data_IF_830739975471
#
_entry.id   IF_830739975471
#
_cell.length_a   1.000
_cell.length_b   1.000
_cell.length_c   1.000
_cell.angle_alpha   90.00
_cell.angle_beta   90.00
_cell.angle_gamma   90.00
#
_symmetry.space_group_name_H-M   'P 1'
#
loop_
_entity.id
_entity.type
_entity.pdbx_description
1 polymer ?
#
# COMPACT_ATOMS: atom_id res chain seq x y z
N UNK A 1 4.44 14.53 -11.31
CA UNK A 1 3.60 13.52 -11.33
C UNK A 1 2.48 13.68 -11.01
N UNK A 2 2.31 15.24 -10.38
CA UNK A 2 0.83 15.63 -9.61
C UNK A 2 -0.21 15.51 -11.13
N UNK A 3 -0.13 16.34 -12.13
CA UNK A 3 -0.44 15.56 -13.84
C UNK A 3 -1.30 15.06 -14.07
N UNK A 4 -0.10 13.73 -13.72
CA UNK A 4 -0.37 12.38 -14.22
C UNK A 4 -1.81 11.62 -13.41
N UNK A 5 -1.33 12.43 -11.87
CA UNK A 5 -2.61 11.50 -11.04
C UNK A 5 -3.31 12.30 -11.17
N UNK A 6 -3.90 13.35 -11.56
CA UNK A 6 -4.82 14.14 -11.55
C UNK A 6 -5.82 13.24 -13.32
N UNK A 7 -5.16 13.92 -14.16
CA UNK A 7 -5.42 12.91 -15.40
C UNK A 7 -5.86 11.40 -15.41
N UNK A 8 -5.83 10.57 -14.38
CA UNK A 8 -5.94 9.56 -14.23
C UNK A 8 -7.19 9.43 -13.49
N UNK A 9 -7.66 10.26 -12.24
CA UNK A 9 -8.57 10.27 -11.53
C UNK A 9 -9.61 10.71 -12.69
N UNK A 10 -9.23 11.83 -13.20
CA UNK A 10 -10.61 12.33 -14.34
C UNK A 10 -10.96 11.41 -15.45
N UNK A 11 -9.99 10.29 -15.83
CA UNK A 11 -10.54 9.65 -16.89
C UNK A 11 -11.23 8.18 -15.91
N UNK A 12 -11.13 8.08 -14.53
CA UNK A 12 -12.42 7.38 -13.77
C UNK A 12 -13.46 7.77 -13.91
N UNK A 13 -13.11 9.51 -13.03
CA UNK A 13 -14.53 9.88 -12.84
C UNK A 13 -15.26 10.12 -13.93
N UNK A 14 -14.92 10.64 -15.32
CA UNK A 14 -15.71 10.42 -16.36
C UNK A 14 -16.09 9.16 -16.72
N UNK A 15 -15.57 7.64 -16.55
CA UNK A 15 -16.18 6.50 -16.96
C UNK A 15 -17.77 6.55 -15.72
N UNK A 16 -17.70 7.46 -14.73
CA UNK A 16 -18.43 6.91 -13.38
C UNK A 16 -19.82 7.83 -13.48
N UNK A 17 -19.39 8.94 -14.55
CA UNK A 17 -20.37 9.98 -15.23
C UNK A 17 -22.22 9.00 -15.75
N UNK A 18 -21.18 7.71 -16.23
CA UNK A 18 -22.17 6.89 -17.54
C UNK A 18 -22.46 5.85 -16.24
N UNK A 19 -22.75 5.91 -14.74
CA UNK A 19 -23.08 5.03 -14.05
C UNK A 19 -24.17 5.29 -13.13
N UNK A 20 -24.65 6.63 -13.19
CA UNK A 20 -25.51 7.19 -12.61
C UNK A 20 -26.74 6.05 -12.10
N UNK A 21 -26.97 5.94 -10.70
CA UNK A 21 -28.13 4.82 -10.18
C UNK A 21 -27.46 3.27 -10.58
N UNK A 22 -26.55 3.24 -10.94
CA UNK A 22 -26.37 1.71 -11.62
C UNK A 22 -25.47 1.82 -9.91
N UNK A 23 -25.38 0.07 -9.48
CA UNK A 23 -24.38 -0.06 -8.62
C UNK A 23 -22.65 -0.29 -9.08
N UNK A 24 -21.57 0.08 -8.37
CA UNK A 24 -20.01 -0.26 -9.09
C UNK A 24 -19.60 -0.83 -7.91
N UNK A 25 -18.69 -2.01 -8.85
CA UNK A 25 -17.76 -2.36 -8.24
C UNK A 25 -16.30 -1.34 -7.98
N UNK A 26 -16.04 -0.97 -6.95
CA UNK A 26 -15.37 -0.05 -6.16
C UNK A 26 -13.99 -0.04 -6.33
N UNK A 27 -13.71 -1.30 -5.90
CA UNK A 27 -12.40 -2.08 -5.54
C UNK A 27 -11.91 -2.29 -6.87
N UNK A 28 -12.75 -2.82 -8.04
CA UNK A 28 -11.75 -2.91 -9.31
C UNK A 28 -11.61 -1.68 -10.10
N UNK A 29 -12.31 -0.59 -10.20
CA UNK A 29 -12.14 0.46 -10.42
C UNK A 29 -10.98 1.50 -9.73
N UNK A 30 -11.00 1.08 -8.61
CA UNK A 30 -9.60 1.39 -7.67
C UNK A 30 -8.53 0.97 -7.94
N UNK A 31 -8.75 -0.39 -8.22
CA UNK A 31 -7.63 -1.15 -8.67
C UNK A 31 -6.85 -0.46 -10.59
N UNK A 32 -7.93 -0.54 -11.38
CA UNK A 32 -7.52 0.43 -13.02
C UNK A 32 -7.09 1.74 -12.42
N UNK A 33 -7.64 2.25 -11.55
CA UNK A 33 -6.94 3.89 -11.21
C UNK A 33 -5.66 3.72 -10.65
N UNK A 34 -5.32 2.99 -10.01
CA UNK A 34 -4.01 2.79 -9.54
C UNK A 34 -2.75 2.28 -10.09
N UNK A 35 -3.57 1.12 -11.11
CA UNK A 35 -2.67 1.07 -12.39
C UNK A 35 -2.21 2.13 -13.40
N UNK A 36 -3.06 2.89 -13.75
CA UNK A 36 -3.14 3.82 -14.35
C UNK A 36 -1.56 4.97 -13.80
N UNK A 37 -2.77 5.24 -12.54
CA UNK A 37 -1.33 6.39 -11.95
C UNK A 37 -0.06 5.58 -12.25
N UNK A 38 0.15 4.35 -11.88
CA UNK A 38 1.30 3.97 -11.96
C UNK A 38 1.96 3.82 -13.09
N UNK A 39 1.40 3.47 -14.21
CA UNK A 39 1.64 3.53 -15.55
C UNK A 39 1.99 4.62 -16.00
N UNK A 40 1.39 5.62 -15.72
CA UNK A 40 1.80 7.29 -16.29
C UNK A 40 2.69 7.37 -15.59
N UNK A 41 3.09 7.54 -14.20
CA UNK A 41 4.19 8.21 -13.21
C UNK A 41 5.13 7.74 -13.15
N UNK A 42 5.28 5.95 -13.10
CA UNK A 42 6.46 5.69 -13.58
C UNK A 42 7.33 5.29 -14.69
N UNK A 43 6.17 5.32 -15.67
CA UNK A 43 6.42 4.29 -17.23
C UNK A 43 6.27 5.50 -18.24
N UNK A 44 6.07 6.39 -17.75
CA UNK A 44 4.73 7.52 -18.79
C UNK A 44 4.33 6.84 -20.19
N UNK A 45 3.83 5.24 -19.74
CA UNK A 45 3.42 4.83 -20.79
C UNK A 45 1.47 4.91 -20.92
N UNK A 46 1.05 4.26 -21.70
CA UNK A 46 -0.31 3.89 -21.76
C UNK A 46 -0.79 2.56 -21.30
N UNK A 47 -1.91 2.38 -20.34
CA UNK A 47 -2.26 1.43 -19.70
C UNK A 47 -2.14 -0.01 -20.13
N UNK A 48 -2.30 -0.41 -21.95
CA UNK A 48 -2.14 -0.98 -22.62
C UNK A 48 -1.22 -1.97 -22.18
N UNK A 49 0.44 -1.65 -22.33
CA UNK A 49 1.23 -1.95 -22.32
C UNK A 49 1.34 -2.90 -20.70
N UNK A 50 1.02 -2.36 -19.48
CA UNK A 50 0.91 -2.43 -18.14
C UNK A 50 -0.19 -3.54 -17.73
N UNK A 51 -1.28 -3.94 -18.59
CA UNK A 51 -2.15 -5.18 -17.79
C UNK A 51 -1.65 -6.21 -18.46
N UNK A 52 -0.50 -7.00 -19.10
CA UNK A 52 -0.75 -8.22 -18.89
C UNK A 52 0.92 -8.26 -17.65
N UNK A 53 1.51 -7.22 -16.98
CA UNK A 53 1.85 -7.11 -15.97
C UNK A 53 1.40 -7.53 -15.29
N UNK A 54 0.38 -6.84 -15.01
CA UNK A 54 -0.70 -6.57 -13.59
C UNK A 54 -1.22 -7.74 -13.93
N UNK A 55 -1.77 -8.53 -14.32
CA UNK A 55 -2.52 -10.01 -14.62
C UNK A 55 -1.16 -11.03 -14.24
N UNK A 56 0.00 -10.99 -14.55
CA UNK A 56 1.14 -11.68 -13.75
C UNK A 56 1.57 -11.40 -12.41
N UNK A 57 1.69 -10.63 -11.71
CA UNK A 57 1.87 -9.79 -11.03
C UNK A 57 0.79 -10.72 -9.82
N UNK A 58 -0.88 -10.23 -10.62
CA UNK A 58 -1.63 -10.71 -9.24
C UNK A 58 -1.60 -12.17 -8.65
N UNK A 59 -1.14 -13.02 -10.24
CA UNK A 59 -0.83 -14.52 -10.18
C UNK A 59 0.19 -14.77 -8.98
N UNK A 60 1.02 -13.90 -9.34
CA UNK A 60 2.16 -13.90 -8.05
C UNK A 60 1.90 -13.56 -6.51
N UNK A 61 1.29 -12.72 -6.83
CA UNK A 61 0.69 -12.49 -4.95
C UNK A 61 -0.23 -12.87 -4.70
N UNK A 62 -0.69 -13.90 -5.41
CA UNK A 62 -1.72 -15.28 -4.68
C UNK A 62 -0.97 -16.13 -4.42
N UNK A 63 -0.10 -16.94 -5.07
CA UNK A 63 1.02 -17.64 -5.14
C UNK A 63 1.81 -17.32 -3.99
N UNK A 64 2.19 -16.08 -4.00
CA UNK A 64 3.09 -15.85 -2.00
C UNK A 64 1.92 -16.13 -1.48
N UNK A 65 0.48 -15.19 -1.57
CA UNK A 65 0.26 -15.34 -0.53
C UNK A 65 -0.51 -16.52 0.42
N UNK A 66 -0.35 -18.09 -0.47
CA UNK A 66 -0.95 -19.19 -0.70
C UNK A 66 0.48 -20.20 0.52
N UNK A 67 1.90 -19.25 0.16
CA UNK A 67 3.07 -20.13 0.54
C UNK A 67 3.58 -18.89 1.76
N UNK A 68 2.69 -18.35 2.19
CA UNK A 68 3.75 -17.58 3.14
C UNK A 68 4.12 -17.88 4.67
N UNK A 69 2.88 -18.80 4.70
CA UNK A 69 3.42 -19.83 6.13
C UNK A 69 3.69 -20.91 5.78
N UNK A 70 3.99 -21.83 4.62
CA UNK A 70 4.63 -23.06 4.20
C UNK A 70 5.95 -23.19 5.07
N UNK A 71 6.28 -23.90 5.96
CA UNK A 71 7.37 -24.37 6.45
C UNK A 71 8.43 -24.71 5.29
N UNK A 72 9.62 -24.62 4.71
CA UNK A 72 9.87 -25.42 4.26
C UNK A 72 11.03 -26.31 4.85
N UNK A 73 10.32 -28.16 5.23
CA UNK A 73 10.91 -28.94 5.23
C UNK A 73 12.65 -28.95 4.54
N UNK A 74 13.48 -28.57 5.24
CA UNK A 74 14.96 -28.72 4.65
C UNK A 74 15.30 -30.05 3.37
N UNK A 75 14.94 -31.52 3.71
CA UNK A 75 15.12 -32.11 2.59
C UNK A 75 14.27 -32.25 1.78
N UNK A 76 12.64 -32.09 1.74
CA UNK A 76 11.72 -31.90 0.52
C UNK A 76 11.53 -31.70 -0.23
N UNK A 77 12.34 -30.14 -0.19
CA UNK A 77 12.30 -28.71 -1.00
C UNK A 77 13.94 -29.00 -2.50
N UNK A 78 14.47 -30.10 -2.09
CA UNK A 78 15.79 -29.91 -3.17
C UNK A 78 15.15 -31.17 -3.72
N UNK A 79 14.09 -32.25 -3.50
CA UNK A 79 13.81 -33.67 -4.29
C UNK A 79 12.77 -32.72 -5.52
N UNK A 80 11.69 -32.42 -4.84
CA UNK A 80 10.64 -31.78 -5.35
C UNK A 80 10.50 -30.30 -5.63
N UNK A 81 10.71 -29.50 -6.27
CA UNK A 81 10.37 -27.75 -6.35
C UNK A 81 8.50 -28.57 -6.39
N UNK A 82 7.56 -27.73 -5.48
CA UNK A 82 6.07 -27.87 -5.90
C UNK A 82 5.61 -26.83 -6.99
N UNK A 83 4.64 -26.68 -7.58
CA UNK A 83 4.24 -26.52 -8.73
C UNK A 83 4.17 -24.85 -8.00
N UNK A 84 3.61 -24.33 -7.20
CA UNK A 84 3.55 -23.04 -7.00
C UNK A 84 4.84 -22.14 -6.93
N UNK A 85 6.12 -23.31 -6.84
CA UNK A 85 7.38 -22.48 -6.57
C UNK A 85 7.58 -22.53 -7.86
N UNK A 86 7.85 -23.31 -8.65
CA UNK A 86 7.94 -23.14 -10.46
C UNK A 86 7.28 -21.74 -10.98
N UNK A 87 5.77 -22.17 -10.56
CA UNK A 87 4.93 -21.04 -11.73
C UNK A 87 5.65 -19.35 -10.62
N UNK A 88 6.04 -19.54 -9.46
CA UNK A 88 6.40 -18.41 -9.24
C UNK A 88 7.62 -17.87 -9.82
N UNK A 89 8.48 -18.60 -9.95
CA UNK A 89 9.63 -18.46 -10.70
C UNK A 89 9.79 -18.07 -11.78
N UNK A 90 8.34 -18.67 -12.79
CA UNK A 90 8.30 -18.21 -14.29
C UNK A 90 7.91 -16.87 -14.36
N UNK A 91 6.69 -16.78 -13.55
CA UNK A 91 6.46 -15.79 -13.35
C UNK A 91 6.99 -14.52 -13.13
N UNK A 92 8.00 -14.46 -11.96
CA UNK A 92 9.02 -13.17 -11.55
C UNK A 92 10.11 -13.29 -12.75
N UNK A 93 10.26 -14.13 -13.65
CA UNK A 93 10.97 -14.18 -14.73
C UNK A 93 10.10 -13.48 -15.83
N UNK A 94 9.35 -13.75 -16.42
CA UNK A 94 8.12 -13.40 -17.55
C UNK A 94 7.92 -11.82 -17.04
N UNK A 95 7.66 -11.22 -15.68
CA UNK A 95 7.06 -10.14 -15.26
C UNK A 95 8.56 -9.31 -15.54
N UNK A 96 9.93 -9.78 -15.26
CA UNK A 96 11.26 -9.16 -15.07
C UNK A 96 11.61 -8.42 -16.61
N UNK A 97 11.28 -9.65 -17.13
CA UNK A 97 11.34 -10.15 -18.84
C UNK A 97 10.26 -8.47 -19.48
N UNK A 98 9.26 -8.48 -19.56
CA UNK A 98 8.41 -7.49 -19.67
C UNK A 98 8.82 -5.94 -19.25
N UNK A 99 9.19 -6.26 -17.50
CA UNK A 99 9.99 -4.66 -17.69
C UNK A 99 10.81 -4.21 -17.96
N UNK A 100 11.69 -5.13 -18.21
CA UNK A 100 13.13 -4.88 -18.43
C UNK A 100 12.80 -4.45 -20.09
N UNK A 101 11.57 -4.77 -20.60
CA UNK A 101 11.21 -4.36 -21.89
C UNK A 101 10.83 -3.24 -21.77
N UNK A 102 10.14 -2.45 -20.84
CA UNK A 102 9.68 -1.02 -20.89
C UNK A 102 10.91 -0.60 -20.27
N UNK A 103 11.58 -0.95 -19.22
CA UNK A 103 12.50 -0.06 -19.46
C UNK A 103 13.96 0.11 -20.33
N UNK A 104 14.27 -0.71 -20.80
CA UNK A 104 15.18 -0.44 -21.98
C UNK A 104 14.53 0.69 -22.89
N UNK A 105 13.16 0.98 -22.88
CA UNK A 105 12.89 2.05 -23.82
C UNK A 105 12.73 2.77 -23.28
N UNK A 106 13.43 3.36 -21.73
CA UNK A 106 13.93 4.68 -20.77
C UNK A 106 15.31 4.85 -19.84
N UNK A 107 15.77 4.03 -20.27
CA UNK A 107 16.98 3.65 -19.66
C UNK A 107 17.29 3.86 -17.83
N UNK A 108 16.18 3.50 -17.00
CA UNK A 108 16.18 3.54 -15.52
C UNK A 108 15.45 2.12 -14.76
N UNK A 109 16.72 2.02 -14.14
CA UNK A 109 16.27 0.09 -13.50
C UNK A 109 15.80 0.34 -12.37
N UNK A 110 15.34 1.78 -11.50
CA UNK A 110 14.53 2.13 -10.41
C UNK A 110 13.37 1.50 -10.88
N UNK A 111 12.92 1.81 -12.03
CA UNK A 111 11.41 1.21 -12.25
C UNK A 111 10.48 0.31 -12.22
N UNK A 112 11.45 -1.15 -11.58
CA UNK A 112 10.88 -2.56 -12.05
C UNK A 112 10.18 -2.92 -10.35
N UNK A 113 10.83 -2.38 -9.46
CA UNK A 113 9.94 -2.31 -8.16
C UNK A 113 9.17 -1.85 -7.12
N UNK A 114 9.05 -0.59 -8.18
CA UNK A 114 7.67 0.12 -7.80
C UNK A 114 6.38 -0.17 -8.51
N UNK A 115 6.20 -0.67 -9.80
CA UNK A 115 5.04 -1.30 -10.60
C UNK A 115 4.30 -2.25 -10.21
N UNK A 116 4.69 -3.23 -8.75
CA UNK A 116 3.84 -4.16 -7.83
C UNK A 116 3.39 -3.25 -6.74
N UNK A 117 4.96 -2.94 -6.06
CA UNK A 117 4.51 -2.54 -4.48
C UNK A 117 3.47 -1.40 -4.51
N UNK A 118 3.80 -0.40 -5.37
CA UNK A 118 2.91 0.95 -5.40
C UNK A 118 0.85 0.87 -6.29
N UNK A 119 0.83 -0.26 -6.48
CA UNK A 119 -0.66 -0.51 -7.03
C UNK A 119 -1.21 -0.96 -5.72
N UNK A 120 -1.13 -2.36 -5.39
CA UNK A 120 -2.24 -2.78 -4.37
C UNK A 120 -2.30 -2.18 -3.34
N UNK A 121 -1.14 -1.71 -2.52
CA UNK A 121 -1.10 -1.09 -1.47
C UNK A 121 -2.34 -0.10 -1.56
N UNK A 122 -2.17 1.07 -2.48
CA UNK A 122 -2.83 1.77 -2.39
C UNK A 122 -4.13 1.67 -2.77
N UNK A 123 -4.55 0.46 -3.59
CA UNK A 123 -5.83 -0.09 -3.80
C UNK A 123 -6.86 -0.11 -2.75
N UNK A 124 -5.88 -1.19 -1.61
CA UNK A 124 -6.54 -1.78 -0.64
C UNK A 124 -6.85 -0.55 0.25
N UNK A 125 -6.09 0.89 0.89
CA UNK A 125 -5.94 1.91 0.79
C UNK A 125 -7.18 2.73 0.66
N UNK A 126 -7.72 3.03 -0.97
CA UNK A 126 -8.74 3.87 -1.13
C UNK A 126 -9.90 2.87 -1.12
N UNK A 127 -9.72 1.36 -0.83
CA UNK A 127 -10.88 0.49 -0.56
C UNK A 127 -11.46 0.89 0.89
N UNK A 128 -10.56 0.68 1.71
CA UNK A 128 -10.97 0.64 3.50
C UNK A 128 -11.04 2.62 3.52
N UNK A 129 -10.86 3.53 3.44
CA UNK A 129 -11.39 4.20 3.32
C UNK A 129 -12.57 5.04 3.09
N UNK A 130 -12.95 4.88 1.43
CA UNK A 130 -14.55 4.26 1.30
C UNK A 130 -15.20 3.67 1.70
N UNK A 131 -14.80 2.80 2.54
CA UNK A 131 -15.57 1.92 3.37
C UNK A 131 -15.98 2.98 4.38
N UNK A 132 -15.12 3.34 5.55
CA UNK A 132 -15.03 3.95 6.43
C UNK A 132 -15.94 5.67 6.25
N UNK A 133 -15.74 6.08 4.99
CA UNK A 133 -16.70 6.95 4.90
C UNK A 133 -18.28 7.00 4.99
N UNK A 134 -18.60 5.43 4.44
CA UNK A 134 -19.67 5.00 4.44
C UNK A 134 -20.70 4.76 5.77
N UNK A 135 -19.52 4.22 6.67
CA UNK A 135 -19.96 4.11 7.83
C UNK A 135 -19.87 5.23 9.01
N UNK A 136 -19.29 5.86 8.42
CA UNK A 136 -18.72 7.47 9.32
C UNK A 136 -18.96 8.57 8.40
N UNK A 137 -20.29 9.06 8.41
CA UNK A 137 -20.76 9.69 7.48
C UNK A 137 -19.85 11.24 7.99
N UNK A 138 -19.97 11.86 9.51
CA UNK A 138 -19.55 12.52 9.88
C UNK A 138 -18.29 13.19 9.52
N UNK A 139 -17.18 12.21 9.45
CA UNK A 139 -15.84 11.97 8.86
C UNK A 139 -15.96 12.30 7.56
N UNK A 140 -16.61 11.97 6.74
CA UNK A 140 -17.23 12.18 5.03
C UNK A 140 -17.32 13.35 4.45
N UNK A 141 -18.16 14.16 5.70
CA UNK A 141 -18.51 15.51 5.35
C UNK A 141 -17.54 16.51 5.76
N UNK A 142 -16.73 16.44 7.06
CA UNK A 142 -15.88 16.88 7.28
C UNK A 142 -14.93 16.81 6.39
N UNK A 143 -14.42 16.17 5.40
CA UNK A 143 -13.33 15.62 4.73
C UNK A 143 -13.78 16.33 3.66
N UNK A 144 -15.35 16.08 3.32
CA UNK A 144 -15.69 16.86 1.69
C UNK A 144 -15.70 18.73 2.35
N UNK A 145 -15.97 19.17 2.93
CA UNK A 145 -16.07 20.47 3.61
C UNK A 145 -14.05 21.08 3.60
N UNK A 146 -13.77 20.46 3.72
CA UNK A 146 -11.97 20.73 3.82
C UNK A 146 -11.76 20.48 2.08
N UNK A 147 -12.20 19.86 1.44
CA UNK A 147 -12.12 19.81 0.18
C UNK A 147 -12.45 20.61 -0.69
N UNK A 148 -13.34 21.13 -0.18
CA UNK A 148 -14.58 22.16 -0.91
C UNK A 148 -13.59 23.79 -0.36
N UNK A 149 -13.13 23.58 0.66
CA UNK A 149 -12.67 25.32 1.35
C UNK A 149 -11.62 25.89 0.32
N UNK A 150 -10.82 24.86 0.69
CA UNK A 150 -9.19 24.23 -0.07
C UNK A 150 -8.82 24.67 -1.49
N UNK A 151 -9.96 23.89 -2.12
CA UNK A 151 -9.80 23.59 -3.46
C UNK A 151 -10.88 24.23 -4.56
N UNK A 152 -12.07 24.42 -3.59
CA UNK A 152 -13.51 25.05 -4.39
C UNK A 152 -13.53 23.46 -5.95
N UNK A 153 -13.72 24.40 -7.01
CA UNK A 153 -13.75 23.49 -7.86
C UNK A 153 -12.61 23.25 -8.84
N UNK A 154 -11.55 23.64 -8.25
CA UNK A 154 -10.04 23.36 -8.92
C UNK A 154 -9.74 22.19 -8.79
N UNK A 155 -8.83 21.64 -9.95
CA UNK A 155 -8.04 20.64 -9.64
C UNK A 155 -6.75 21.16 -8.41
N UNK A 156 -6.61 19.69 -7.81
CA UNK A 156 -5.53 20.06 -6.72
C UNK A 156 -4.21 20.32 -7.18
N UNK A 157 -3.46 21.25 -6.32
CA UNK A 157 -2.09 22.20 -6.51
C UNK A 157 -1.02 21.29 -4.88
N UNK A 158 0.25 21.00 -5.53
CA UNK A 158 1.07 20.06 -4.31
C UNK A 158 0.94 21.28 -3.01
N UNK A 159 1.16 22.50 -3.33
CA UNK A 159 1.20 23.04 -2.07
C UNK A 159 -0.25 23.10 -1.18
N UNK A 160 -1.27 23.32 -1.93
CA UNK A 160 -2.46 23.48 -1.10
C UNK A 160 -2.88 21.78 -0.64
N UNK A 161 -2.34 20.57 -1.42
CA UNK A 161 -2.38 19.26 -0.36
C UNK A 161 -2.34 18.96 0.94
N UNK A 162 -1.00 19.78 1.15
CA UNK A 162 -0.05 20.14 2.31
C UNK A 162 -1.46 20.54 3.79
N UNK A 163 -2.40 20.91 3.02
CA UNK A 163 -3.44 22.12 3.99
C UNK A 163 -4.05 20.98 4.68
N UNK A 164 -4.75 19.52 4.24
CA UNK A 164 -5.40 18.77 4.04
C UNK A 164 -5.29 18.03 5.34
N UNK A 165 -5.37 18.54 6.36
CA UNK A 165 -5.45 18.34 7.82
C UNK A 165 -6.62 16.78 8.18
N UNK A 166 -7.67 17.19 7.99
CA UNK A 166 -8.44 16.35 8.06
C UNK A 166 -8.49 14.57 7.45
N UNK A 167 -8.14 15.05 5.56
CA UNK A 167 -7.84 14.27 5.32
C UNK A 167 -6.75 13.54 5.57
N UNK A 168 -5.51 13.75 6.22
CA UNK A 168 -4.69 13.04 6.44
C UNK A 168 -4.56 12.32 7.94
N UNK A 169 -5.48 13.01 9.02
CA UNK A 169 -5.81 12.12 10.13
C UNK A 169 -6.91 11.06 9.25
N UNK A 170 -7.48 11.18 8.73
CA UNK A 170 -8.28 9.80 8.28
C UNK A 170 -7.52 8.81 8.02
N UNK A 171 -6.71 8.74 6.62
CA UNK A 171 -5.76 8.31 6.44
C UNK A 171 -4.96 7.89 6.88
N UNK A 172 -4.14 8.41 8.32
CA UNK A 172 -3.26 8.14 9.25
C UNK A 172 -3.83 6.80 9.66
N UNK A 173 -5.54 7.14 10.30
CA UNK A 173 -6.23 6.43 10.99
C UNK A 173 -6.51 5.21 9.95
N UNK A 174 -6.90 4.92 8.71
CA UNK A 174 -6.77 3.87 8.07
C UNK A 174 -5.63 3.00 7.91
N UNK A 175 -4.93 3.66 8.12
CA UNK A 175 -3.44 2.65 7.87
C UNK A 175 -2.90 2.69 9.00
N UNK A 176 -3.33 2.71 10.04
CA UNK A 176 -3.09 2.04 11.77
C UNK A 176 -4.10 0.90 11.45
N UNK A 177 -5.73 0.85 11.29
CA UNK A 177 -6.53 0.16 11.53
C UNK A 177 -6.44 -1.20 10.56
N UNK A 178 -5.92 -0.83 9.21
CA UNK A 178 -6.48 -1.52 7.55
C UNK A 178 -5.45 -1.21 6.97
N UNK A 179 -3.92 -1.29 7.45
CA UNK A 179 -2.80 -0.84 6.69
C UNK A 179 -2.09 -2.31 5.36
N UNK A 180 -2.25 -2.28 4.42
CA UNK A 180 -1.91 -3.31 3.38
C UNK A 180 -1.37 -4.06 3.56
N UNK A 181 -0.21 -4.01 4.77
CA UNK A 181 1.11 -5.29 5.35
C UNK A 181 1.34 -5.33 6.69
N UNK A 182 0.84 -6.81 7.48
CA UNK A 182 0.14 -6.91 8.56
C UNK A 182 1.41 -7.46 9.32
N UNK A 183 3.05 -7.39 8.11
CA UNK A 183 4.40 -7.54 9.36
C UNK A 183 5.31 -7.25 7.92
N UNK A 184 6.63 -7.01 8.44
CA UNK A 184 7.75 -6.70 7.76
C UNK A 184 8.95 -7.70 8.27
N UNK A 185 9.16 -8.54 6.96
CA UNK A 185 10.12 -9.62 7.06
C UNK A 185 11.22 -8.50 7.25
N UNK A 186 12.39 -9.37 8.26
CA UNK A 186 13.59 -8.69 7.98
C UNK A 186 14.68 -10.00 8.45
N UNK A 187 15.71 -9.81 7.84
CA UNK A 187 16.75 -11.08 7.98
C UNK A 187 17.83 -10.29 8.95
N UNK A 188 18.20 -10.96 10.23
CA UNK A 188 19.17 -10.84 10.81
C UNK A 188 20.73 -11.08 9.98
N UNK A 189 21.26 -9.87 10.19
CA UNK A 189 22.61 -9.60 9.24
C UNK A 189 23.99 -10.14 10.13
N UNK A 190 23.79 -10.45 11.49
CA UNK A 190 25.09 -10.66 12.08
C UNK A 190 24.43 -10.53 13.31
N UNK A 191 24.95 -11.60 14.51
CA UNK A 191 24.66 -11.63 15.74
C UNK A 191 24.14 -10.16 16.50
N UNK A 192 23.21 -9.81 16.91
CA UNK A 192 22.84 -8.59 17.32
C UNK A 192 21.93 -8.47 19.06
N UNK A 193 21.93 -8.03 19.80
CA UNK A 193 20.71 -7.91 21.21
C UNK A 193 20.10 -6.90 20.74
N UNK A 194 19.11 -7.11 21.22
CA UNK A 194 17.42 -6.85 20.84
C UNK A 194 16.38 -6.84 22.40
N UNK A 195 16.51 -5.86 22.93
CA UNK A 195 15.76 -5.80 24.47
C UNK A 195 17.23 -6.80 25.41
N UNK A 196 16.63 -7.73 26.11
CA UNK A 196 17.21 -9.07 26.91
C UNK A 196 17.45 -9.81 25.74
N UNK A 197 17.13 -9.95 24.53
CA UNK A 197 17.63 -11.09 23.22
C UNK A 197 18.64 -11.19 22.73
N UNK A 198 19.43 -11.78 22.61
CA UNK A 198 20.77 -12.39 21.55
C UNK A 198 20.33 -13.35 20.33
N UNK A 199 20.15 -12.13 19.30
CA UNK A 199 19.75 -12.92 17.95
C UNK A 199 20.38 -13.46 17.13
N UNK A 200 20.94 -15.13 16.59
CA UNK A 200 21.79 -14.81 16.19
C UNK A 200 21.80 -14.75 14.60
N UNK A 201 22.72 -14.36 13.57
CA UNK A 201 22.79 -14.51 12.41
C UNK A 201 21.76 -15.18 11.68
N UNK A 202 21.32 -15.06 10.61
CA UNK A 202 20.43 -15.51 9.43
C UNK A 202 19.51 -16.21 10.26
N UNK A 203 18.83 -15.64 11.05
CA UNK A 203 17.24 -15.83 11.13
C UNK A 203 16.53 -14.65 10.61
N UNK A 204 15.54 -15.48 10.16
CA UNK A 204 14.49 -14.45 9.61
C UNK A 204 13.57 -13.77 10.84
N UNK A 205 13.31 -12.70 10.75
CA UNK A 205 11.91 -11.97 12.02
C UNK A 205 10.64 -11.53 10.70
N UNK A 206 9.79 -11.54 11.85
CA UNK A 206 8.52 -11.11 11.39
C UNK A 206 8.37 -9.48 12.20
N UNK A 207 8.15 -8.21 11.56
CA UNK A 207 8.07 -7.23 12.53
C UNK A 207 6.45 -7.68 12.27
N UNK A 208 5.63 -7.37 13.70
CA UNK A 208 4.07 -7.50 13.39
C UNK A 208 3.45 -5.96 13.54
N UNK A 209 3.55 -5.59 12.38
CA UNK A 209 2.61 -4.47 12.31
C UNK A 209 1.81 -4.09 13.03
N UNK A 210 0.78 -5.23 12.04
CA UNK A 210 -0.95 -5.46 12.76
C UNK A 210 -0.68 -5.70 14.39
N UNK A 211 -0.15 -6.03 15.11
CA UNK A 211 0.15 -5.87 16.45
C UNK A 211 0.07 -4.83 17.37
N UNK A 212 1.52 -3.77 17.02
CA UNK A 212 1.72 -2.63 17.52
C UNK A 212 0.82 -1.62 16.77
N UNK A 213 -0.07 -2.19 15.77
CA UNK A 213 -1.34 -0.54 15.12
C UNK A 213 -2.41 -1.07 16.42
N UNK A 214 -2.79 -2.20 16.73
CA UNK A 214 -3.88 -2.33 17.24
C UNK A 214 -3.32 -3.19 19.24
N UNK A 215 -2.34 -2.23 19.36
CA UNK A 215 -1.53 -2.45 21.12
C UNK A 215 -1.97 -1.32 21.71
N UNK A 216 -3.35 -1.72 23.03
CA UNK A 216 -3.97 -1.26 23.61
C UNK A 216 -2.94 -0.44 24.35
N UNK A 217 -1.82 -0.96 24.88
CA UNK A 217 -1.03 -0.02 25.68
C UNK A 217 -0.06 1.31 24.84
N UNK A 218 -0.51 1.15 23.88
CA UNK A 218 0.32 2.20 22.90
C UNK A 218 -0.76 2.88 22.62
N UNK A 219 -2.27 2.97 21.86
CA UNK A 219 -3.02 3.60 21.93
C UNK A 219 -4.38 3.50 22.64
N UNK A 220 -4.18 2.84 23.46
CA UNK A 220 -5.68 3.36 24.14
C UNK A 220 -6.48 1.88 24.35
N UNK A 221 -7.62 2.07 25.13
CA UNK A 221 -8.34 1.19 25.32
C UNK A 221 -9.52 1.57 23.96
N UNK A 222 -9.47 2.21 23.55
CA UNK A 222 -10.53 2.56 21.98
C UNK A 222 -9.84 2.24 21.05
N UNK A 223 -8.30 1.54 20.68
CA UNK A 223 -7.89 1.51 19.78
C UNK A 223 -8.48 0.66 18.69
N UNK A 224 -9.67 -0.47 19.01
CA UNK A 224 -10.39 -0.78 17.72
C UNK A 224 -11.30 -0.13 17.14
N UNK A 225 -11.23 1.53 18.07
CA UNK A 225 -12.23 2.24 17.11
C UNK A 225 -11.65 3.19 16.26
N UNK A 226 -12.11 3.54 14.72
CA UNK A 226 -11.85 4.54 14.05
C UNK A 226 -11.99 5.77 14.49
N UNK A 227 -10.89 6.47 14.92
CA UNK A 227 -11.10 7.82 15.60
C UNK A 227 -9.85 8.79 14.57
N UNK A 228 -9.89 9.35 13.71
CA UNK A 228 -8.74 9.91 13.07
C UNK A 228 -8.33 11.27 14.04
N UNK A 229 -8.75 12.21 15.01
CA UNK A 229 -8.65 12.81 15.81
C UNK A 229 -7.28 12.27 16.54
N UNK A 230 -7.08 11.13 16.65
CA UNK A 230 -5.75 10.42 17.69
C UNK A 230 -4.90 11.83 16.97
N UNK A 231 -4.68 11.53 15.70
CA UNK A 231 -3.61 12.24 14.91
C UNK A 231 -3.54 13.78 14.73
N UNK A 232 -4.71 14.23 15.25
CA UNK A 232 -4.86 16.21 15.50
C UNK A 232 -3.60 16.86 15.93
N UNK A 233 -2.64 16.18 16.77
CA UNK A 233 -1.43 16.71 17.89
C UNK A 233 -0.40 16.09 16.73
N UNK A 234 -0.47 15.49 15.80
CA UNK A 234 0.51 14.76 15.16
C UNK A 234 0.82 12.73 15.87
N UNK A 235 1.88 12.47 15.21
CA UNK A 235 2.28 10.87 15.37
C UNK A 235 2.59 11.11 17.04
N UNK A 236 3.52 11.73 16.74
CA UNK A 236 3.97 11.51 18.29
C UNK A 236 3.35 11.71 19.56
N UNK A 237 1.88 12.75 19.73
CA UNK A 237 0.82 12.18 20.90
C UNK A 237 0.42 11.26 20.65
N UNK A 238 -0.61 10.87 19.16
CA UNK A 238 -1.51 9.65 18.55
C UNK A 238 -0.23 8.26 19.18
N UNK A 239 0.64 8.00 19.40
CA UNK A 239 1.65 7.02 19.73
C UNK A 239 2.16 7.24 21.39
N UNK A 240 1.62 7.79 22.22
CA UNK A 240 1.72 8.07 23.80
C UNK A 240 3.60 8.38 23.66
N UNK A 241 3.72 9.44 22.60
CA UNK A 241 5.28 9.46 22.14
C UNK A 241 6.37 8.22 21.64
N UNK A 242 5.89 7.56 22.01
CA UNK A 242 6.46 6.17 20.77
C UNK A 242 6.34 6.37 19.81
N UNK A 243 6.87 7.39 18.78
CA UNK A 243 6.42 7.81 16.92
C UNK A 243 7.10 6.16 16.24
N UNK A 244 7.93 5.52 16.33
CA UNK A 244 8.55 3.82 16.07
C UNK A 244 6.96 2.97 16.41
N UNK A 245 6.18 3.11 16.87
CA UNK A 245 5.04 2.51 17.20
C UNK A 245 4.25 2.84 15.83
N UNK A 246 3.98 4.02 15.22
CA UNK A 246 2.86 4.20 13.69
C UNK A 246 4.29 3.97 12.76
N UNK A 247 4.64 2.99 12.09
CA UNK A 247 5.07 2.45 10.53
C UNK A 247 4.35 2.01 9.90
N UNK A 248 3.28 2.60 9.15
CA UNK A 248 2.71 2.23 7.85
C UNK A 248 3.24 1.83 6.78
N UNK A 249 4.41 2.71 6.57
CA UNK A 249 5.48 2.60 5.73
C UNK A 249 6.85 2.17 6.07
N UNK A 250 6.76 1.38 6.81
CA UNK A 250 8.27 0.98 7.32
C UNK A 250 8.90 1.72 8.11
N UNK A 251 9.78 1.36 8.57
CA UNK A 251 11.24 2.18 9.23
C UNK A 251 12.76 1.72 9.07
N UNK A 252 13.26 2.60 9.16
CA UNK A 252 14.66 2.47 9.09
C UNK A 252 15.08 2.43 7.34
N UNK A 253 16.47 2.23 7.10
CA UNK A 253 16.87 2.28 5.93
C UNK A 253 16.12 1.40 4.85
N UNK A 254 15.15 0.81 4.45
CA UNK A 254 13.98 -0.40 4.04
C UNK A 254 12.79 0.28 4.09
N UNK A 255 12.65 1.84 4.77
CA UNK A 255 11.59 2.23 4.43
C UNK A 255 10.84 2.36 3.00
N UNK A 256 9.58 2.61 2.67
CA UNK A 256 8.65 2.58 1.68
C UNK A 256 9.52 3.96 0.49
N UNK A 257 9.74 4.01 -0.52
CA UNK A 257 10.70 5.21 -1.19
C UNK A 257 9.67 5.83 -1.95
#
# INVERSE_FOLDING_TARGET
MTPAIIASVETMLKRWKGKEGKEIEVYQEFRLLTSEVISRTAFGSNYLEGEKIFAMLNKLSIIMGRNLFNTKIPLSSKLWKPADLLESEELAKEIKDCVIKIVRKREDKACKTFYWTGHDTVNALLAWVLLLFAIHGDWQEKARREVIDIFGNQNPHPESIAKLKTMTMIIYETLRLYGATNGLPRKVAREVQVGKLVMPANIDLLIARAALHHDPQLWGDDVHLFKPERFAEGIAKATNYNAAAFFPFGLGPRFCV
#
